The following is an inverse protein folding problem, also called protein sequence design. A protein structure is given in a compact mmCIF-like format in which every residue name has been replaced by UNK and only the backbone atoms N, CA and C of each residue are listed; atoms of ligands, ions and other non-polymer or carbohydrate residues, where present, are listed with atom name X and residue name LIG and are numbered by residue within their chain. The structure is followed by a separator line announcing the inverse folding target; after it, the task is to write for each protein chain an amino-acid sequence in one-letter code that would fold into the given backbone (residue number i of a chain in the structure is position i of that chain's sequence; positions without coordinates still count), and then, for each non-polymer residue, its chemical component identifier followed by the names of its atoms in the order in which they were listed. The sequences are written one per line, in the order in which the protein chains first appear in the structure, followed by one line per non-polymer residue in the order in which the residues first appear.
data_IF_278367727790
#
_entry.id   IF_278367727790
#
_cell.length_a   1.000
_cell.length_b   1.000
_cell.length_c   1.000
_cell.angle_alpha   90.00
_cell.angle_beta   90.00
_cell.angle_gamma   90.00
#
_symmetry.space_group_name_H-M   'P 1'
#
loop_
_entity.id
_entity.type
_entity.pdbx_description
1 polymer ?
#
# COMPACT_ATOMS: atom_id res chain seq x y z
N UNK A 1 -5.96 -21.70 -22.65
CA UNK A 1 -7.53 -20.94 -22.04
C UNK A 1 -7.07 -20.25 -22.51
N UNK A 2 -8.65 -19.66 -23.07
CA UNK A 2 -8.59 -18.29 -24.38
C UNK A 2 -8.09 -17.44 -23.64
N UNK A 3 -8.19 -16.99 -22.33
CA UNK A 3 -8.03 -15.76 -21.73
C UNK A 3 -6.76 -15.63 -21.90
N UNK A 4 -5.94 -16.63 -21.48
CA UNK A 4 -4.42 -16.14 -21.71
C UNK A 4 -3.89 -16.16 -22.93
N UNK A 5 -4.34 -15.73 -24.07
CA UNK A 5 -3.94 -15.44 -24.94
C UNK A 5 -4.58 -13.79 -25.74
N UNK A 6 -5.62 -13.48 -24.49
CA UNK A 6 -6.20 -12.09 -24.89
C UNK A 6 -5.69 -11.27 -24.49
N UNK A 7 -5.03 -9.88 -24.76
CA UNK A 7 -4.42 -9.15 -24.18
C UNK A 7 -5.20 -7.93 -23.45
N UNK A 8 -6.27 -8.31 -23.40
CA UNK A 8 -7.51 -7.33 -22.27
C UNK A 8 -7.33 -8.04 -21.31
N UNK A 9 -6.79 -9.15 -21.09
CA UNK A 9 -6.96 -10.14 -19.64
C UNK A 9 -5.50 -9.12 -18.80
N UNK A 10 -4.41 -8.79 -19.61
CA UNK A 10 -3.46 -7.99 -18.92
C UNK A 10 -3.60 -7.04 -18.59
N UNK A 11 -4.26 -6.07 -19.61
CA UNK A 11 -5.04 -4.85 -19.27
C UNK A 11 -5.85 -4.56 -18.16
N UNK A 12 -6.52 -5.79 -17.96
CA UNK A 12 -7.56 -5.23 -17.08
C UNK A 12 -6.73 -5.53 -15.72
N UNK A 13 -5.98 -6.56 -15.49
CA UNK A 13 -5.65 -7.15 -14.19
C UNK A 13 -4.42 -6.03 -13.87
N UNK A 14 -3.74 -5.25 -15.17
CA UNK A 14 -3.31 -3.93 -14.56
C UNK A 14 -3.82 -3.00 -13.93
N UNK A 15 -5.26 -2.90 -14.74
CA UNK A 15 -6.47 -2.10 -14.25
C UNK A 15 -6.04 -2.28 -12.70
N UNK A 16 -6.86 -3.70 -12.59
CA UNK A 16 -6.75 -4.00 -11.06
C UNK A 16 -6.05 -3.35 -9.96
N UNK A 17 -4.75 -4.10 -10.56
CA UNK A 17 -3.65 -3.66 -9.74
C UNK A 17 -3.33 -2.11 -9.35
N UNK A 18 -3.54 -0.95 -10.06
CA UNK A 18 -3.98 0.04 -10.13
C UNK A 18 -4.74 0.69 -8.57
N UNK A 19 -5.93 0.24 -9.25
CA UNK A 19 -7.15 0.55 -8.47
C UNK A 19 -6.50 -0.07 -6.40
N UNK A 20 -5.95 -1.23 -6.42
CA UNK A 20 -5.29 -2.07 -5.30
C UNK A 20 -4.49 -1.02 -5.01
N UNK A 21 -3.61 -0.38 -5.54
CA UNK A 21 -2.77 0.16 -5.28
C UNK A 21 -3.53 2.11 -4.62
N UNK A 22 -4.06 2.25 -5.52
CA UNK A 22 -4.57 4.15 -4.79
C UNK A 22 -5.10 3.33 -3.47
N UNK A 23 -5.82 2.32 -3.00
CA UNK A 23 -6.62 1.85 -1.76
C UNK A 23 -5.41 1.77 -0.77
N UNK A 24 -4.29 1.22 -0.93
CA UNK A 24 -3.20 0.93 -0.45
C UNK A 24 -2.57 2.19 -0.28
N UNK A 25 -2.47 3.09 -1.33
CA UNK A 25 -1.92 4.39 -0.40
C UNK A 25 -3.21 5.58 0.37
N UNK A 26 -3.95 5.39 -0.26
CA UNK A 26 -5.39 5.71 0.61
C UNK A 26 -5.51 5.29 1.82
N UNK A 27 -5.08 4.24 2.25
CA UNK A 27 -4.62 3.70 3.98
C UNK A 27 -3.47 4.23 4.60
N UNK A 28 -2.82 3.79 3.27
CA UNK A 28 -1.42 4.75 4.41
C UNK A 28 -1.44 5.85 4.33
N UNK A 29 -2.16 6.60 3.38
CA UNK A 29 -1.90 8.37 4.11
C UNK A 29 -2.57 8.42 5.38
N UNK A 30 -4.33 7.84 5.32
CA UNK A 30 -5.43 7.91 6.10
C UNK A 30 -4.59 7.61 7.56
N UNK A 31 -3.44 6.40 7.87
CA UNK A 31 -3.41 6.36 8.65
C UNK A 31 -2.15 6.77 9.15
N UNK A 32 -1.05 7.82 8.22
CA UNK A 32 -0.25 8.61 7.95
C UNK A 32 -0.91 9.67 9.15
N UNK A 33 -2.23 10.39 8.65
CA UNK A 33 -2.96 11.71 9.04
C UNK A 33 -3.44 11.12 10.65
N UNK A 34 -3.85 10.04 10.87
CA UNK A 34 -4.10 9.99 12.05
C UNK A 34 -3.16 9.74 13.16
N UNK A 35 -2.39 9.16 13.02
CA UNK A 35 -0.85 9.13 13.68
C UNK A 35 -0.69 10.54 14.17
N UNK A 36 0.03 11.44 12.79
CA UNK A 36 0.55 12.45 13.44
C UNK A 36 -1.36 13.92 13.62
N UNK A 37 -2.29 13.42 13.70
CA UNK A 37 -3.25 14.45 14.14
C UNK A 37 -3.05 14.24 15.77
N UNK A 38 -3.03 13.18 16.26
CA UNK A 38 -2.48 13.57 18.09
C UNK A 38 -1.44 14.75 17.85
N UNK A 39 -0.53 14.39 17.45
CA UNK A 39 0.76 15.63 17.41
C UNK A 39 0.17 16.86 17.41
N UNK A 40 -0.42 16.85 16.26
CA UNK A 40 -0.72 18.01 16.08
C UNK A 40 -1.88 18.55 17.01
N UNK A 41 -2.65 18.01 17.65
CA UNK A 41 -3.07 18.17 18.57
C UNK A 41 -2.89 19.00 20.12
N UNK A 42 -1.79 18.38 20.37
CA UNK A 42 -1.50 18.95 21.30
C UNK A 42 -0.12 19.94 21.10
N UNK A 43 0.12 20.55 19.71
CA UNK A 43 0.63 21.44 19.79
C UNK A 43 0.18 22.63 19.50
N UNK A 44 -1.35 22.40 19.29
CA UNK A 44 -2.76 23.58 19.04
C UNK A 44 -3.02 23.76 20.08
N UNK A 45 -3.26 22.83 20.74
CA UNK A 45 -4.29 23.01 22.30
C UNK A 45 -3.22 23.29 23.39
N UNK A 46 -1.61 23.26 23.10
CA UNK A 46 -0.98 23.04 23.92
C UNK A 46 -1.21 22.46 25.34
N UNK A 47 -1.90 21.20 25.04
CA UNK A 47 -2.19 19.95 26.20
C UNK A 47 -1.68 18.87 26.29
N UNK A 48 -0.90 18.11 26.86
CA UNK A 48 -0.62 16.70 26.29
C UNK A 48 -1.62 15.80 26.31
N UNK A 49 -1.47 14.56 24.90
CA UNK A 49 -2.58 13.88 24.98
C UNK A 49 -2.56 12.69 26.18
N UNK A 50 -3.45 12.08 26.80
CA UNK A 50 -3.19 11.14 27.57
C UNK A 50 -2.75 10.08 27.08
N UNK A 51 -2.05 9.45 27.88
CA UNK A 51 -1.29 7.99 27.47
C UNK A 51 -2.12 7.25 26.41
N UNK A 52 -3.39 6.60 27.01
CA UNK A 52 -4.45 5.75 25.73
C UNK A 52 -5.04 6.47 24.92
N UNK A 53 -5.13 8.04 24.63
CA UNK A 53 -5.28 8.38 23.65
C UNK A 53 -4.31 8.56 22.35
N UNK A 54 -3.01 8.46 22.64
CA UNK A 54 -1.93 8.73 22.56
C UNK A 54 -1.45 7.30 21.40
N UNK A 55 -1.73 6.30 22.20
CA UNK A 55 -1.64 4.88 22.05
C UNK A 55 -3.06 4.19 21.24
N UNK A 56 -4.18 4.53 21.47
CA UNK A 56 -5.02 4.70 20.84
C UNK A 56 -4.93 5.42 18.96
N UNK A 57 -4.54 6.29 18.95
CA UNK A 57 -4.42 7.07 17.57
C UNK A 57 -2.97 6.34 17.12
N UNK A 58 -1.95 5.89 17.54
CA UNK A 58 -0.75 5.31 17.29
C UNK A 58 -0.88 4.03 16.60
N UNK A 59 -2.36 3.64 17.50
CA UNK A 59 -2.26 1.52 17.01
C UNK A 59 -3.27 2.03 15.59
N UNK A 60 -4.71 2.91 15.64
CA UNK A 60 -5.03 2.93 14.40
C UNK A 60 -4.31 3.11 13.53
N UNK A 61 -3.10 4.03 13.46
CA UNK A 61 -2.24 4.89 12.60
C UNK A 61 -1.61 3.49 11.95
N UNK A 62 -0.79 2.73 12.84
CA UNK A 62 0.43 1.63 12.44
C UNK A 62 -1.00 0.62 11.84
N UNK A 63 -1.57 0.31 12.42
CA UNK A 63 -2.74 -0.70 11.60
C UNK A 63 -2.93 -0.17 10.20
N UNK A 64 -3.77 0.96 10.24
CA UNK A 64 -3.71 1.32 8.63
C UNK A 64 -2.47 1.13 7.85
N UNK A 65 -1.69 1.38 8.08
CA UNK A 65 0.10 1.60 7.34
C UNK A 65 0.02 -0.06 6.83
N UNK A 66 0.42 -0.98 8.00
CA UNK A 66 0.49 -2.32 8.00
C UNK A 66 -0.87 -3.29 7.14
N UNK A 67 -2.01 -2.87 7.09
CA UNK A 67 -3.65 -3.09 6.48
C UNK A 67 -2.76 -2.82 5.15
N UNK A 68 -2.54 -0.97 4.52
CA UNK A 68 -2.02 -0.36 3.25
C UNK A 68 -0.65 -1.52 2.61
N UNK A 69 0.32 -1.85 3.45
CA UNK A 69 1.04 -2.54 3.02
C UNK A 69 0.89 -4.05 2.92
N UNK A 70 -0.36 -4.91 3.01
CA UNK A 70 -0.87 -6.22 3.09
C UNK A 70 -1.50 -5.85 1.68
N UNK A 71 -2.16 -5.04 1.67
CA UNK A 71 -3.01 -4.92 0.52
C UNK A 71 -2.02 -4.80 -1.26
N UNK A 72 -1.26 -4.10 -0.68
CA UNK A 72 0.18 -3.80 -1.79
C UNK A 72 0.78 -4.52 -2.27
N UNK A 73 1.09 -5.75 -1.17
CA UNK A 73 1.47 -6.67 -1.34
C UNK A 73 0.62 -7.74 -2.01
N UNK A 74 -0.31 -7.81 -1.45
CA UNK A 74 -1.33 -8.80 -1.80
C UNK A 74 -1.45 -8.90 -3.79
N UNK A 75 -2.38 -7.36 -3.93
CA UNK A 75 -2.45 -6.99 -5.03
C UNK A 75 -1.19 -7.43 -6.39
N UNK A 76 0.27 -7.15 -5.76
CA UNK A 76 1.47 -7.02 -6.68
C UNK A 76 1.23 -8.55 -7.03
N UNK A 77 0.86 -9.38 -5.78
CA UNK A 77 0.93 -11.30 -5.97
C UNK A 77 0.41 -11.54 -7.15
N UNK A 78 -1.10 -11.10 -6.96
CA UNK A 78 -2.13 -11.83 -7.53
C UNK A 78 -1.98 -11.19 -9.07
N UNK A 79 -1.11 -9.40 -9.46
CA UNK A 79 -0.87 -9.25 -11.06
C UNK A 79 -0.01 -10.18 -11.53
N UNK A 80 1.36 -10.31 -10.94
CA UNK A 80 2.27 -11.37 -11.05
C UNK A 80 1.56 -12.54 -11.86
N UNK A 81 0.91 -13.13 -10.67
CA UNK A 81 0.17 -14.37 -10.80
C UNK A 81 -0.40 -14.68 -12.62
N UNK A 82 -1.47 -13.16 -13.01
CA UNK A 82 -2.01 -13.28 -13.96
C UNK A 82 -1.06 -12.95 -14.95
N UNK A 83 -0.16 -12.38 -15.15
CA UNK A 83 1.27 -11.62 -15.98
C UNK A 83 1.91 -13.46 -16.33
N UNK A 84 2.17 -13.91 -15.21
CA UNK A 84 3.27 -15.41 -15.43
C UNK A 84 1.96 -16.21 -16.35
N UNK A 85 0.95 -16.29 -16.50
CA UNK A 85 0.05 -17.27 -16.85
C UNK A 85 -0.62 -16.81 -18.23
N UNK A 86 0.17 -15.44 -18.77
CA UNK A 86 -0.31 -14.75 -20.31
C UNK A 86 0.86 -15.84 -21.14
N UNK A 87 -0.04 -15.70 -22.40
CA UNK A 87 0.93 -16.24 -23.67
C UNK A 87 2.25 -15.12 -23.49
N UNK A 88 3.49 -15.11 -23.94
CA UNK A 88 4.40 -14.19 -24.20
C UNK A 88 4.42 -13.44 -25.17
N UNK A 89 3.38 -13.96 -26.53
CA UNK A 89 3.44 -13.50 -27.33
C UNK A 89 2.39 -12.52 -27.97
N UNK A 90 1.63 -12.64 -26.15
CA UNK A 90 0.38 -11.34 -26.45
C UNK A 90 0.76 -9.55 -25.72
N UNK A 91 2.08 -10.03 -24.98
CA UNK A 91 2.57 -9.09 -23.97
C UNK A 91 3.48 -8.05 -25.41
N UNK A 92 2.80 -6.87 -25.40
CA UNK A 92 3.51 -5.50 -26.43
C UNK A 92 4.74 -5.35 -26.21
N UNK A 93 6.11 -5.84 -27.21
CA UNK A 93 7.09 -5.01 -27.10
C UNK A 93 7.48 -4.01 -26.28
N UNK A 94 8.09 -4.37 -25.46
CA UNK A 94 8.88 -2.96 -25.03
C UNK A 94 7.59 -2.79 -23.45
N UNK A 95 6.83 -3.78 -23.51
CA UNK A 95 5.76 -3.18 -21.95
C UNK A 95 6.49 -3.88 -21.05
N UNK A 96 6.45 -3.03 -20.03
CA UNK A 96 6.94 -3.69 -18.53
C UNK A 96 6.09 -3.75 -18.06
N UNK A 97 5.53 -4.89 -17.79
CA UNK A 97 4.93 -5.81 -16.84
C UNK A 97 5.04 -6.20 -14.92
N UNK A 98 6.43 -5.80 -14.80
CA UNK A 98 6.67 -5.92 -13.54
C UNK A 98 7.05 -4.39 -12.88
N UNK A 99 7.01 -3.00 -14.28
CA UNK A 99 7.05 -2.07 -13.35
C UNK A 99 5.89 -1.95 -12.03
N UNK A 100 4.14 -2.23 -12.17
CA UNK A 100 3.29 -2.07 -11.41
C UNK A 100 3.70 -2.92 -9.98
N UNK A 101 4.11 -4.07 -10.04
CA UNK A 101 5.03 -5.14 -9.38
C UNK A 101 6.11 -3.72 -7.92
N UNK A 102 6.88 -3.99 -8.95
CA UNK A 102 7.90 -3.01 -8.61
C UNK A 102 7.29 -1.46 -7.10
N UNK A 103 6.73 -1.18 -8.15
CA UNK A 103 5.81 0.44 -7.62
C UNK A 103 5.11 -0.17 -5.92
N UNK A 104 4.52 -1.67 -6.27
CA UNK A 104 3.93 -2.22 -5.02
C UNK A 104 4.45 -2.45 -4.22
N UNK A 105 5.65 -2.69 -4.25
CA UNK A 105 6.73 -3.54 -3.09
C UNK A 105 7.56 -1.83 -2.40
N UNK A 106 7.36 -0.81 -3.02
CA UNK A 106 8.42 0.08 -2.78
C UNK A 106 7.00 0.73 -1.37
N UNK A 107 5.95 0.79 -2.19
CA UNK A 107 5.05 1.11 -1.53
C UNK A 107 4.99 0.31 -0.08
N UNK A 108 4.69 -0.65 -0.17
CA UNK A 108 4.70 -1.65 0.93
C UNK A 108 5.96 -1.40 1.72
N UNK A 109 7.22 -1.53 1.05
CA UNK A 109 8.27 -1.03 2.07
C UNK A 109 8.20 0.62 2.64
N UNK A 110 7.91 1.26 2.00
CA UNK A 110 7.88 2.63 2.63
C UNK A 110 6.83 2.75 4.25
N UNK A 111 5.56 1.68 3.78
CA UNK A 111 4.73 1.82 4.83
C UNK A 111 5.03 0.77 6.13
N UNK A 112 5.92 0.02 6.06
CA UNK A 112 6.55 -0.80 6.69
C UNK A 112 7.54 -0.07 7.17
N UNK A 113 8.43 0.85 6.72
CA UNK A 113 9.29 1.32 7.35
C UNK A 113 8.78 2.90 8.27
N UNK A 114 7.52 3.21 7.73
CA UNK A 114 6.54 4.41 8.47
C UNK A 114 6.04 3.88 10.33
N UNK A 115 5.80 2.27 9.46
CA UNK A 115 4.77 1.92 10.97
C UNK A 115 6.25 1.37 12.15
N UNK A 116 6.98 0.84 11.66
CA UNK A 116 8.37 0.87 12.80
C UNK A 116 8.68 1.72 13.03
N UNK A 117 9.51 3.25 12.38
CA UNK A 117 9.34 4.19 13.03
C UNK A 117 8.02 5.37 14.00
N UNK A 118 7.16 4.76 13.45
CA UNK A 118 6.14 5.56 14.68
C UNK A 118 6.11 4.32 16.08
N UNK A 119 6.01 3.13 15.84
CA UNK A 119 6.81 2.38 16.79
C UNK A 119 7.67 2.49 17.63
N UNK A 120 8.97 3.17 17.24
CA UNK A 120 10.20 2.94 17.50
C UNK A 120 10.31 4.39 18.28
N UNK A 121 10.67 3.67 19.70
CA UNK A 121 10.36 4.52 20.61
C UNK A 121 11.57 5.84 20.64
N UNK A 122 11.13 7.19 19.80
CA UNK A 122 12.16 8.20 19.57
C UNK A 122 12.45 9.10 21.21
N UNK A 123 13.40 9.02 21.70
CA UNK A 123 13.63 9.77 22.53
C UNK A 123 14.25 11.20 22.19
#
# INVERSE_FOLDING_TARGET
MPFTADPRVLFAAERTLLAWQRSAIALMGFGFVVERFGLFLQMVAHQPLSGSQRGFSLGIGVFMLLLGAAVALISARQFRQVARNLDPAVVPPGYWTHVGVWLNVIIAVIAVAFAVHFLWPVQ
#
